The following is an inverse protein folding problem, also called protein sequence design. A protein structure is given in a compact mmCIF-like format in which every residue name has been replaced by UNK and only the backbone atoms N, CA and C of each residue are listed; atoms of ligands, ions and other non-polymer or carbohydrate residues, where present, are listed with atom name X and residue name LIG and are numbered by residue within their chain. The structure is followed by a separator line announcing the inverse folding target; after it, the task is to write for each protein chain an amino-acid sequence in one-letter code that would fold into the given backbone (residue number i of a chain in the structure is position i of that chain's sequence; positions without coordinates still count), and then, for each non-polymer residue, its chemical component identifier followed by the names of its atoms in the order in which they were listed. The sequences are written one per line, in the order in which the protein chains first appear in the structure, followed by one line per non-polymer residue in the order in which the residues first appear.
data_IF_502939257642
#
_entry.id   IF_502939257642
#
_cell.length_a   1.000
_cell.length_b   1.000
_cell.length_c   1.000
_cell.angle_alpha   90.00
_cell.angle_beta   90.00
_cell.angle_gamma   90.00
#
_symmetry.space_group_name_H-M   'P 1'
#
loop_
_entity.id
_entity.type
_entity.pdbx_description
1 polymer ?
#
# COMPACT_ATOMS: atom_id res chain seq x y z
N UNK A 1 16.34 -10.14 -9.54
CA UNK A 1 16.16 -9.27 -10.93
C UNK A 1 14.52 -8.35 -10.07
N UNK A 2 13.64 -9.32 -9.99
CA UNK A 2 12.45 -8.74 -9.86
C UNK A 2 12.37 -7.98 -8.37
N UNK A 3 12.58 -8.63 -7.49
CA UNK A 3 12.91 -7.90 -5.83
C UNK A 3 13.37 -6.18 -5.84
N UNK A 4 14.21 -5.94 -6.80
CA UNK A 4 15.14 -4.95 -6.85
C UNK A 4 14.08 -3.66 -7.72
N UNK A 5 13.42 -4.64 -9.10
CA UNK A 5 11.98 -4.03 -9.65
C UNK A 5 10.81 -3.66 -8.87
N UNK A 6 11.09 -4.49 -7.90
CA UNK A 6 9.46 -4.03 -7.41
C UNK A 6 10.10 -2.76 -6.01
N UNK A 7 11.06 -2.86 -5.61
CA UNK A 7 11.50 -1.77 -5.10
C UNK A 7 12.14 -0.60 -5.81
N UNK A 8 12.20 -0.31 -6.65
CA UNK A 8 12.28 0.92 -7.89
C UNK A 8 10.76 1.39 -7.67
N UNK A 9 10.06 0.71 -8.10
CA UNK A 9 8.72 0.89 -8.12
C UNK A 9 8.03 1.07 -6.92
N UNK A 10 8.33 1.08 -5.61
CA UNK A 10 7.80 1.62 -4.24
C UNK A 10 8.40 2.86 -4.37
N UNK A 11 9.98 2.84 -4.62
CA UNK A 11 10.39 4.23 -4.12
C UNK A 11 9.96 5.45 -4.99
N UNK A 12 9.17 5.24 -6.45
CA UNK A 12 8.66 6.03 -6.98
C UNK A 12 7.52 6.49 -6.53
N UNK A 13 6.74 5.51 -5.95
CA UNK A 13 5.32 5.63 -5.79
C UNK A 13 5.68 6.59 -4.22
N UNK A 14 6.60 6.48 -3.58
CA UNK A 14 6.66 7.37 -2.33
C UNK A 14 6.82 8.96 -2.40
N UNK A 15 7.84 9.22 -3.68
CA UNK A 15 7.75 10.60 -4.11
C UNK A 15 6.59 11.25 -4.89
N UNK A 16 5.49 10.39 -5.25
CA UNK A 16 4.43 10.85 -5.77
C UNK A 16 4.16 10.95 -4.52
N UNK A 17 4.00 10.42 -3.46
CA UNK A 17 2.73 10.58 -2.46
C UNK A 17 3.04 11.99 -1.42
N UNK A 18 4.58 12.49 -1.61
CA UNK A 18 4.62 13.98 -0.88
C UNK A 18 3.50 15.07 -1.73
N UNK A 19 3.15 14.73 -2.99
CA UNK A 19 2.54 15.93 -3.93
C UNK A 19 1.07 15.91 -3.88
N UNK A 20 0.73 14.72 -3.02
CA UNK A 20 -0.66 14.51 -3.27
C UNK A 20 -1.41 15.47 -2.04
N UNK A 21 -2.62 16.17 -2.22
CA UNK A 21 -3.30 16.88 -1.34
C UNK A 21 -4.51 16.23 -1.65
N UNK A 22 -5.49 15.57 -2.25
CA UNK A 22 -6.61 15.12 -2.08
C UNK A 22 -6.40 13.85 -1.51
N UNK A 23 -7.53 13.90 0.04
CA UNK A 23 -7.20 12.68 1.02
C UNK A 23 -7.84 11.25 0.46
N UNK A 24 -8.68 11.67 -0.71
CA UNK A 24 -8.99 10.26 -1.28
C UNK A 24 -7.41 9.64 -2.68
N UNK A 25 -7.25 10.60 -2.55
CA UNK A 25 -6.09 10.19 -3.43
C UNK A 25 -4.53 9.55 -2.87
N UNK A 26 -4.65 10.41 -1.90
CA UNK A 26 -3.70 9.73 -0.76
C UNK A 26 -4.27 8.47 -0.54
N UNK A 27 -5.39 8.21 -0.43
CA UNK A 27 -5.78 6.57 0.15
C UNK A 27 -5.60 5.41 -1.16
N UNK A 28 -5.31 6.10 -2.05
CA UNK A 28 -5.65 4.80 -2.95
C UNK A 28 -4.25 4.63 -3.06
N UNK A 29 -3.01 6.07 -2.87
CA UNK A 29 -1.87 5.67 -2.94
C UNK A 29 -1.34 3.95 -2.01
N UNK A 30 -2.07 4.48 -0.76
CA UNK A 30 -1.30 3.67 0.73
C UNK A 30 -2.01 2.74 0.03
N UNK A 31 -3.16 2.40 -0.53
CA UNK A 31 -3.44 0.51 -0.76
C UNK A 31 -2.64 0.29 -1.73
N UNK A 32 -1.94 1.18 -3.05
CA UNK A 32 -1.16 0.46 -4.21
C UNK A 32 0.27 0.23 -3.54
N UNK A 33 0.66 1.20 -2.79
CA UNK A 33 2.12 1.21 -1.79
C UNK A 33 2.11 -0.09 -0.55
N UNK A 34 1.03 -0.67 -0.15
CA UNK A 34 0.91 -1.63 0.97
C UNK A 34 0.57 -3.54 0.10
N UNK A 35 0.37 -2.85 -1.04
CA UNK A 35 0.24 -4.17 -2.15
C UNK A 35 2.13 -4.31 -2.79
N UNK A 36 2.64 -3.43 -3.02
CA UNK A 36 3.95 -3.50 -3.10
C UNK A 36 4.87 -3.84 -2.12
N UNK A 37 4.46 -3.57 -0.95
CA UNK A 37 5.56 -4.11 0.09
C UNK A 37 4.83 -5.55 1.01
N UNK A 38 3.63 -5.96 0.05
CA UNK A 38 3.20 -7.12 0.33
C UNK A 38 3.96 -8.30 -0.48
N UNK A 39 3.85 -7.74 -2.19
CA UNK A 39 4.62 -8.39 -2.96
C UNK A 39 6.07 -8.81 -2.08
N UNK A 40 7.41 -7.45 -1.80
CA UNK A 40 8.19 -7.62 -1.46
C UNK A 40 8.18 -8.72 -0.33
N UNK A 41 7.44 -8.33 0.78
CA UNK A 41 7.51 -9.43 2.43
C UNK A 41 7.69 -10.87 1.75
N UNK A 42 6.42 -11.24 1.05
CA UNK A 42 6.69 -12.38 0.24
C UNK A 42 7.51 -13.08 -0.38
N UNK A 43 8.16 -12.44 -0.75
CA UNK A 43 9.80 -12.99 -1.61
C UNK A 43 10.93 -12.75 -0.73
N UNK A 44 10.54 -11.97 0.66
CA UNK A 44 11.83 -12.28 1.33
C UNK A 44 11.66 -13.53 2.31
N UNK A 45 10.64 -13.87 2.57
CA UNK A 45 9.99 -15.18 3.45
C UNK A 45 9.94 -16.54 2.80
N UNK A 46 10.15 -17.56 3.61
CA UNK A 46 10.10 -19.00 3.24
C UNK A 46 8.53 -19.18 3.05
N UNK A 47 7.54 -18.66 3.68
CA UNK A 47 6.09 -18.46 3.66
C UNK A 47 5.26 -17.01 3.45
N UNK A 48 3.88 -17.24 2.48
CA UNK A 48 3.45 -15.77 2.44
C UNK A 48 2.40 -15.06 3.47
N UNK A 49 2.16 -16.00 4.25
CA UNK A 49 1.44 -16.25 5.61
C UNK A 49 1.59 -14.79 6.33
N UNK A 50 2.79 -13.97 6.21
CA UNK A 50 2.82 -12.71 6.66
C UNK A 50 2.73 -11.91 5.91
N UNK A 51 3.16 -11.93 4.74
CA UNK A 51 2.66 -11.04 3.39
C UNK A 51 0.47 -10.67 3.19
N UNK A 52 0.12 -11.81 3.28
CA UNK A 52 -1.19 -12.14 3.64
C UNK A 52 -2.05 -11.51 4.22
N UNK A 53 -1.18 -11.23 6.14
CA UNK A 53 -1.94 -10.86 6.84
C UNK A 53 -1.62 -9.57 6.96
N UNK A 54 -0.91 -8.99 6.22
CA UNK A 54 0.00 -7.65 6.37
C UNK A 54 -1.45 -6.88 5.09
N UNK A 55 -1.25 -7.68 4.18
CA UNK A 55 -2.42 -7.06 3.04
C UNK A 55 -3.69 -6.91 3.60
N UNK A 56 -4.08 -7.78 3.88
CA UNK A 56 -5.90 -7.87 4.52
C UNK A 56 -5.95 -6.80 5.70
N UNK A 57 -5.00 -6.60 6.62
CA UNK A 57 -5.19 -5.58 7.52
C UNK A 57 -4.87 -4.00 7.10
N UNK A 58 -4.50 -3.62 6.23
CA UNK A 58 -3.91 -2.71 5.81
C UNK A 58 -5.31 -2.28 4.64
N UNK A 59 -5.57 -2.94 3.65
CA UNK A 59 -6.98 -2.95 3.21
C UNK A 59 -8.07 -3.12 3.80
N UNK A 60 -8.39 -3.76 4.97
CA UNK A 60 -9.55 -3.48 6.09
C UNK A 60 -9.45 -2.30 6.62
N UNK A 61 -8.37 -1.92 7.34
CA UNK A 61 -8.15 -0.26 8.20
C UNK A 61 -7.96 1.20 6.85
N UNK A 62 -7.70 0.71 6.06
CA UNK A 62 -8.25 2.12 4.28
C UNK A 62 -9.82 2.21 3.92
N UNK A 63 -10.23 1.06 3.83
CA UNK A 63 -11.11 1.36 3.45
C UNK A 63 -12.75 1.20 4.32
N UNK A 64 -12.23 1.49 6.38
CA UNK A 64 -12.68 2.45 6.85
C UNK A 64 -12.48 3.55 7.09
N UNK A 65 -11.26 4.06 6.71
CA UNK A 65 -10.91 5.82 6.52
C UNK A 65 -11.78 6.12 4.96
N UNK A 66 -12.08 5.42 4.31
CA UNK A 66 -12.50 5.63 2.67
C UNK A 66 -14.13 6.05 3.58
N UNK A 67 -14.90 5.25 4.03
CA UNK A 67 -16.14 5.36 4.46
C UNK A 67 -16.20 6.92 5.34
N UNK A 68 -14.93 6.58 6.31
CA UNK A 68 -15.32 8.26 7.10
C UNK A 68 -14.96 9.40 6.29
N UNK A 69 -14.14 9.07 5.44
CA UNK A 69 -13.62 10.52 4.86
C UNK A 69 -15.24 10.76 3.42
N UNK A 70 -15.56 9.58 3.04
CA UNK A 70 -16.88 9.91 2.30
C UNK A 70 -18.19 9.83 3.01
N UNK A 71 -18.20 10.17 4.18
CA UNK A 71 -19.32 10.63 5.23
C UNK A 71 -19.22 12.58 5.98
N UNK A 72 -17.92 12.44 5.69
CA UNK A 72 -17.54 13.96 6.24
C UNK A 72 -17.67 15.16 4.47
N UNK A 73 -17.20 14.60 3.42
CA UNK A 73 -17.16 15.38 2.56
C UNK A 73 -18.17 15.91 1.77
#
# INVERSE_FOLDING_TARGET
MIKMMIMSLSNVMNINFIKLSHPMSMMLFIILQTFLVGLMTGTMMESYWLSYILFLTFLGGMLVLFIYITSIA
#
